data_IF_025006765394
#
_entry.id   IF_025006765394
#
_cell.length_a   1.000
_cell.length_b   1.000
_cell.length_c   1.000
_cell.angle_alpha   90.00
_cell.angle_beta   90.00
_cell.angle_gamma   90.00
#
_symmetry.space_group_name_H-M   'P 1'
#
loop_
_entity.id
_entity.type
_entity.pdbx_description
1 polymer ?
#
# COMPACT_ATOMS: atom_id res chain seq x y z
N UNK A 1 32.36 -3.49 3.92
CA UNK A 1 31.00 -3.81 3.94
C UNK A 1 30.42 -3.56 5.28
N UNK A 2 30.10 -3.32 5.76
CA UNK A 2 29.61 -2.71 6.85
C UNK A 2 28.45 -2.24 7.46
N UNK A 3 28.31 -3.07 8.13
CA UNK A 3 26.54 -3.32 9.92
C UNK A 3 25.37 -2.98 9.07
N UNK A 4 25.26 -4.19 9.76
CA UNK A 4 23.92 -4.53 10.13
C UNK A 4 23.35 -3.36 11.86
N UNK A 5 22.22 -2.80 10.74
CA UNK A 5 21.18 -2.14 11.70
C UNK A 5 20.33 -2.58 11.97
N UNK A 6 20.45 -3.90 12.69
CA UNK A 6 19.49 -4.88 13.20
C UNK A 6 18.45 -4.19 14.22
N UNK A 7 17.20 -4.67 13.87
CA UNK A 7 15.89 -4.31 15.26
C UNK A 7 16.08 -4.61 16.02
N UNK A 8 16.84 -5.03 16.97
CA UNK A 8 17.32 -5.68 17.86
C UNK A 8 17.38 -4.63 19.03
N UNK A 9 16.82 -3.23 18.89
CA UNK A 9 17.11 -2.06 19.46
C UNK A 9 15.29 -1.72 19.84
N UNK A 10 14.51 -1.66 19.39
CA UNK A 10 13.00 -1.30 19.08
C UNK A 10 12.32 -2.33 20.24
N UNK A 11 11.65 -1.17 21.28
CA UNK A 11 10.91 -1.67 22.39
C UNK A 11 9.82 -2.28 21.71
N UNK A 12 9.34 -3.10 22.35
CA UNK A 12 7.55 -3.37 21.68
C UNK A 12 6.98 -2.41 21.33
N UNK A 13 6.87 -1.27 22.04
CA UNK A 13 5.84 -0.41 22.15
C UNK A 13 6.25 0.72 20.62
N UNK A 14 7.65 0.94 20.44
CA UNK A 14 7.45 1.57 18.96
C UNK A 14 7.12 0.38 17.81
N UNK A 15 7.29 -0.83 17.85
CA UNK A 15 6.74 -1.51 16.88
C UNK A 15 5.42 -1.73 16.64
N UNK A 16 4.45 -1.39 18.19
CA UNK A 16 3.33 -1.13 17.75
C UNK A 16 2.73 -0.28 17.49
N UNK A 17 3.60 0.92 17.57
CA UNK A 17 3.31 1.97 17.29
C UNK A 17 3.50 1.87 15.59
N UNK A 18 4.76 1.31 14.52
CA UNK A 18 4.99 1.13 14.13
C UNK A 18 3.42 0.29 13.09
N UNK A 19 3.31 -0.60 13.72
CA UNK A 19 1.80 -1.17 13.38
C UNK A 19 0.50 -0.40 13.01
N UNK A 20 0.46 0.36 14.07
CA UNK A 20 -0.64 1.40 14.23
C UNK A 20 -0.46 2.30 12.69
N UNK A 21 0.71 2.67 12.36
CA UNK A 21 0.90 4.00 11.89
C UNK A 21 0.51 3.12 10.39
N UNK A 22 1.08 1.74 10.04
CA UNK A 22 0.94 1.91 9.21
C UNK A 22 -0.62 0.45 8.60
N UNK A 23 -1.59 0.34 9.76
CA UNK A 23 -3.12 0.13 9.28
C UNK A 23 -3.54 1.19 8.80
N UNK A 24 -3.20 2.57 9.99
CA UNK A 24 -4.09 4.30 9.21
C UNK A 24 -3.66 4.39 7.30
N UNK A 25 -2.54 4.06 7.01
CA UNK A 25 -1.72 4.08 6.01
C UNK A 25 -2.62 3.04 4.86
N UNK A 26 -2.82 1.73 5.09
CA UNK A 26 -3.39 1.15 4.11
C UNK A 26 -4.92 1.49 4.38
N UNK A 27 -5.59 1.70 5.56
CA UNK A 27 -6.93 2.27 5.30
C UNK A 27 -7.08 3.13 4.60
N UNK A 28 -6.69 4.58 4.72
CA UNK A 28 -6.65 5.36 3.64
C UNK A 28 -6.15 4.67 2.07
N UNK A 29 -5.17 4.32 1.97
CA UNK A 29 -5.34 4.01 0.84
C UNK A 29 -6.64 3.22 0.43
N UNK A 30 -7.33 2.47 0.96
CA UNK A 30 -8.74 1.47 1.00
C UNK A 30 -9.72 2.61 0.25
N UNK A 31 -9.54 3.38 0.80
CA UNK A 31 -10.74 4.61 0.74
C UNK A 31 -10.40 6.02 -0.78
N UNK A 32 -8.64 5.64 -1.02
CA UNK A 32 -8.07 6.08 -2.74
C UNK A 32 -8.49 5.08 -3.57
N UNK A 33 -7.90 4.26 -3.48
CA UNK A 33 -8.53 2.66 -4.23
C UNK A 33 -9.94 2.84 -4.62
N UNK A 34 -10.61 2.80 -4.05
CA UNK A 34 -11.81 2.73 -4.19
C UNK A 34 -12.49 3.80 -5.06
N UNK A 35 -11.94 4.82 -4.71
CA UNK A 35 -12.17 6.46 -5.62
C UNK A 35 -11.29 6.20 -6.95
N UNK A 36 -10.24 5.87 -7.17
CA UNK A 36 -9.56 5.31 -8.34
C UNK A 36 -10.27 4.26 -8.86
N UNK A 37 -11.16 3.24 -8.59
CA UNK A 37 -11.47 2.21 -8.95
C UNK A 37 -12.95 2.95 -9.94
N UNK A 38 -13.52 3.74 -9.32
CA UNK A 38 -14.64 4.31 -9.55
C UNK A 38 -14.42 5.33 -10.78
N UNK A 39 -12.82 6.19 -10.88
CA UNK A 39 -12.30 6.83 -11.95
C UNK A 39 -12.41 6.07 -13.12
N UNK A 40 -11.65 4.74 -12.89
CA UNK A 40 -11.26 4.22 -14.45
C UNK A 40 -12.13 3.38 -14.64
N UNK A 41 -13.65 2.97 -13.95
CA UNK A 41 -14.41 3.16 -14.72
C UNK A 41 -15.91 4.03 -15.15
N UNK A 42 -15.60 4.93 -15.08
CA UNK A 42 -16.46 6.27 -15.51
C UNK A 42 -16.15 6.13 -16.93
N UNK A 43 -16.94 6.62 -17.41
CA UNK A 43 -17.79 6.68 -19.24
C UNK A 43 -16.54 7.92 -19.59
N UNK A 44 -16.10 8.80 -18.65
CA UNK A 44 -15.67 10.44 -18.82
C UNK A 44 -13.95 9.74 -20.04
N UNK A 45 -13.63 8.19 -19.16
CA UNK A 45 -12.42 7.24 -19.50
C UNK A 45 -12.60 6.40 -20.58
N UNK A 46 -13.61 6.42 -21.16
CA UNK A 46 -14.32 5.12 -22.22
C UNK A 46 -13.46 6.07 -23.45
N UNK A 47 -12.52 5.49 -23.90
CA UNK A 47 -11.77 6.17 -24.86
C UNK A 47 -12.51 5.55 -26.40
N UNK A 48 -12.47 6.08 -27.46
CA UNK A 48 -12.55 6.10 -28.62
C UNK A 48 -11.28 5.73 -29.66
N UNK A 49 -10.21 5.58 -29.21
CA UNK A 49 -9.07 5.14 -29.80
C UNK A 49 -8.10 4.35 -28.90
N UNK A 50 -7.59 3.08 -30.18
CA UNK A 50 -7.14 1.68 -29.87
C UNK A 50 -6.11 1.89 -28.67
N UNK A 51 -5.57 2.55 -28.36
CA UNK A 51 -4.31 2.87 -28.05
C UNK A 51 -4.40 3.18 -26.48
N UNK A 52 -5.36 4.12 -26.01
CA UNK A 52 -5.83 4.73 -24.99
C UNK A 52 -6.82 4.11 -24.48
N UNK A 53 -7.33 2.72 -24.96
CA UNK A 53 -8.27 1.57 -24.54
C UNK A 53 -6.94 0.81 -23.69
N UNK A 54 -5.90 0.49 -24.39
CA UNK A 54 -5.14 -0.77 -23.75
C UNK A 54 -4.27 -0.32 -22.47
N UNK A 55 -4.04 1.34 -23.34
CA UNK A 55 -3.45 1.70 -21.61
C UNK A 55 -4.07 1.73 -20.36
N UNK A 56 -5.84 2.16 -20.90
CA UNK A 56 -6.69 1.67 -19.42
C UNK A 56 -6.91 0.85 -18.75
N UNK A 57 -6.77 -0.61 -19.93
CA UNK A 57 -7.04 -1.81 -19.29
C UNK A 57 -5.61 -2.25 -18.60
N UNK A 58 -4.46 -1.94 -18.98
CA UNK A 58 -2.75 -2.18 -17.76
C UNK A 58 -3.27 -1.22 -16.73
N UNK A 59 -3.62 -0.02 -16.87
CA UNK A 59 -3.93 0.35 -15.26
C UNK A 59 -5.61 -0.57 -14.32
N UNK A 60 -6.45 -0.81 -15.11
CA UNK A 60 -7.60 -1.70 -14.05
C UNK A 60 -6.37 -2.91 -13.84
N UNK A 61 -6.04 -3.74 -14.60
CA UNK A 61 -5.15 -4.97 -13.89
C UNK A 61 -3.89 -4.48 -13.09
N UNK A 62 -3.42 -3.64 -13.25
CA UNK A 62 -2.42 -2.73 -12.10
C UNK A 62 -2.48 -2.31 -11.11
N UNK A 63 -4.04 -1.96 -10.97
CA UNK A 63 -4.47 -1.65 -9.92
C UNK A 63 -5.52 -2.68 -9.15
N UNK A 64 -5.83 -3.56 -10.08
CA UNK A 64 -6.39 -5.16 -9.26
C UNK A 64 -5.38 -5.58 -8.97
N UNK A 65 -3.90 -5.71 -8.86
CA UNK A 65 -3.31 -6.37 -8.32
C UNK A 65 -2.58 -5.27 -7.04
N UNK A 66 -2.91 -4.18 -7.03
CA UNK A 66 -2.38 -3.45 -6.09
C UNK A 66 -3.39 -3.53 -4.65
N UNK A 67 -5.15 -4.01 -4.85
CA UNK A 67 -5.66 -4.27 -3.81
C UNK A 67 -5.23 -5.24 -3.66
N UNK A 68 -4.94 -6.45 -4.38
CA UNK A 68 -5.19 -7.95 -3.57
C UNK A 68 -3.41 -7.87 -2.97
N UNK A 69 -3.01 -7.15 -2.99
CA UNK A 69 -1.51 -6.78 -2.28
C UNK A 69 -1.68 -6.28 -0.86
N UNK A 70 -2.51 -4.98 -1.10
CA UNK A 70 -2.84 -4.11 0.24
C UNK A 70 -3.87 -5.15 0.87
N UNK A 71 -4.54 -6.11 0.37
CA UNK A 71 -5.33 -7.07 1.63
C UNK A 71 -4.27 -8.10 2.46
N UNK A 72 -3.30 -8.71 1.42
CA UNK A 72 -2.51 -9.49 2.21
C UNK A 72 -1.47 -8.66 3.07
N UNK A 73 -1.19 -7.69 2.72
CA UNK A 73 -0.51 -6.89 4.04
C UNK A 73 -0.97 -6.51 4.98
N UNK A 74 -2.55 -6.16 5.18
CA UNK A 74 -3.67 -5.59 6.29
C UNK A 74 -4.05 -7.14 6.98
N UNK A 75 -4.17 -8.52 6.59
CA UNK A 75 -3.79 -9.01 7.00
C UNK A 75 -2.89 -9.77 7.97
N UNK A 76 -1.49 -9.62 6.99
CA UNK A 76 -0.27 -9.13 8.11
C UNK A 76 -0.31 -8.80 9.35
N UNK A 77 -0.25 -7.32 8.81
CA UNK A 77 -0.41 -6.37 9.96
C UNK A 77 -1.54 -6.81 11.23
N UNK A 78 -2.83 -7.27 11.00
CA UNK A 78 -3.68 -7.64 11.34
C UNK A 78 -3.12 -9.54 12.39
N UNK A 79 -2.49 -9.71 12.08
CA UNK A 79 -1.81 -11.18 12.61
C UNK A 79 -0.75 -10.60 12.91
N UNK A 80 0.18 -9.86 12.87
CA UNK A 80 1.24 -9.37 13.49
C UNK A 80 0.94 -8.72 14.94
N UNK A 81 -0.25 -7.58 14.78
CA UNK A 81 -0.64 -6.63 15.81
C UNK A 81 -1.09 -7.79 17.24
N UNK A 82 -1.64 -9.15 16.58
CA UNK A 82 -2.58 -9.99 17.72
C UNK A 82 -1.41 -10.54 18.73
N UNK A 83 -0.55 -10.43 18.18
CA UNK A 83 0.68 -11.17 18.14
C UNK A 83 1.68 -10.55 19.57
N UNK A 84 1.57 -9.13 18.89
CA UNK A 84 2.29 -8.40 19.84
C UNK A 84 1.57 -7.51 21.17
N UNK A 85 0.34 -8.03 21.43
CA UNK A 85 -0.38 -7.64 22.47
C UNK A 85 -0.16 -8.97 23.22
N UNK A 86 0.21 -9.93 22.93
CA UNK A 86 0.61 -11.14 24.11
C UNK A 86 2.02 -10.76 24.72
N UNK A 87 3.04 -9.53 23.68
CA UNK A 87 4.28 -9.71 24.10
C UNK A 87 4.23 -8.98 25.23
N UNK A 88 3.58 -7.39 24.85
CA UNK A 88 3.22 -6.76 25.93
C UNK A 88 2.69 -7.15 26.76
N UNK A 89 2.04 -7.75 27.20
CA UNK A 89 1.28 -8.42 28.60
C UNK A 89 2.70 -9.41 29.11
N UNK A 90 3.63 -10.17 28.59
CA UNK A 90 4.67 -10.80 29.08
C UNK A 90 5.33 -9.87 29.90
N UNK A 91 5.81 -9.80 30.98
CA UNK A 91 6.62 -9.52 31.55
C UNK A 91 8.38 -10.22 31.54
N UNK A 92 8.57 -11.19 31.25
CA UNK A 92 9.71 -11.62 30.60
C UNK A 92 10.21 -11.52 29.19
N UNK A 93 11.42 -10.70 29.20
CA UNK A 93 11.79 -9.96 27.58
C UNK A 93 12.92 -11.14 27.37
N UNK A 94 12.29 -12.13 26.63
CA UNK A 94 12.85 -13.05 26.09
C UNK A 94 12.53 -13.01 24.76
N UNK A 95 13.57 -12.83 23.94
CA UNK A 95 13.86 -12.06 22.79
C UNK A 95 13.32 -13.19 21.88
N UNK A 96 12.49 -12.87 21.37
CA UNK A 96 11.53 -13.44 20.18
C UNK A 96 12.23 -12.76 18.64
N UNK A 97 13.16 -13.03 18.42
CA UNK A 97 14.48 -12.69 17.20
C UNK A 97 13.49 -12.92 16.09
N UNK A 98 12.50 -13.88 16.55
CA UNK A 98 11.89 -14.36 15.10
C UNK A 98 10.43 -13.76 14.42
N UNK A 99 9.77 -12.85 15.62
CA UNK A 99 9.07 -11.83 16.14
C UNK A 99 9.72 -10.46 15.08
N UNK A 100 10.91 -10.03 15.71
CA UNK A 100 11.75 -8.89 15.13
C UNK A 100 11.83 -8.89 13.50
N UNK A 101 12.58 -10.07 13.07
CA UNK A 101 12.48 -10.62 11.73
C UNK A 101 11.07 -10.20 10.84
N UNK A 102 10.21 -10.85 11.28
CA UNK A 102 9.09 -11.11 11.11
C UNK A 102 7.97 -9.73 10.59
N UNK A 103 9.02 -8.23 11.46
CA UNK A 103 8.22 -7.31 11.97
C UNK A 103 8.91 -6.61 10.76
N UNK A 104 10.06 -6.72 10.37
CA UNK A 104 11.29 -6.19 9.33
C UNK A 104 11.03 -6.56 8.18
N UNK A 105 10.20 -7.71 8.02
CA UNK A 105 9.99 -8.48 6.15
C UNK A 105 8.57 -7.25 6.10
N UNK A 106 7.77 -7.48 7.13
CA UNK A 106 6.50 -7.06 7.22
C UNK A 106 6.62 -5.09 6.91
N UNK A 107 7.25 -4.02 7.59
CA UNK A 107 7.77 -3.43 7.14
C UNK A 107 8.70 -2.95 5.94
N UNK A 108 9.23 -3.67 5.52
CA UNK A 108 10.15 -3.63 3.80
C UNK A 108 8.94 -3.76 3.25
N UNK A 109 7.82 -4.60 3.27
CA UNK A 109 7.01 -5.31 2.64
C UNK A 109 5.57 -3.91 2.33
N UNK A 110 5.42 -3.14 3.53
CA UNK A 110 4.54 -2.40 3.54
C UNK A 110 5.54 -1.07 2.81
N UNK A 111 6.78 -0.36 3.19
CA UNK A 111 7.11 0.43 2.36
C UNK A 111 7.15 -0.07 1.09
N UNK A 112 7.61 -0.74 0.33
CA UNK A 112 7.37 -1.51 -1.27
C UNK A 112 5.98 -1.14 -1.61
N UNK A 113 4.83 -1.79 -1.03
CA UNK A 113 3.76 -1.23 -1.17
C UNK A 113 3.39 0.13 -1.33
N UNK A 114 3.58 0.59 -0.82
CA UNK A 114 3.17 2.87 -0.55
C UNK A 114 4.14 2.72 -1.51
N UNK A 115 5.29 2.83 -1.93
CA UNK A 115 6.26 3.53 -3.12
C UNK A 115 5.31 2.67 -4.05
N UNK A 116 5.11 1.60 -4.73
CA UNK A 116 4.56 0.97 -5.84
C UNK A 116 3.42 1.80 -5.78
N UNK A 117 2.68 1.89 -4.85
CA UNK A 117 1.08 2.45 -4.99
C UNK A 117 0.77 3.98 -5.45
N UNK A 118 2.05 4.75 -4.77
CA UNK A 118 1.96 5.99 -4.78
C UNK A 118 2.69 6.65 -6.41
N UNK A 119 3.47 5.79 -7.03
CA UNK A 119 3.82 5.28 -8.76
C UNK A 119 2.66 5.36 -9.29
N UNK A 120 1.65 4.15 -9.17
CA UNK A 120 0.78 3.49 -9.75
C UNK A 120 -0.41 5.08 -9.63
N UNK A 121 -0.51 5.76 -8.86
CA UNK A 121 -1.76 6.28 -8.28
C UNK A 121 -1.22 7.95 -9.36
N UNK A 122 -0.17 8.05 -9.70
CA UNK A 122 0.67 9.06 -10.57
C UNK A 122 0.66 9.21 -11.57
N UNK A 123 0.78 7.91 -12.43
CA UNK A 123 0.41 7.58 -13.54
C UNK A 123 -0.61 7.62 -14.03
N UNK A 124 -1.95 7.01 -12.86
CA UNK A 124 -3.50 7.08 -13.34
C UNK A 124 -4.01 8.37 -13.38
N UNK A 125 -3.04 9.40 -12.69
CA UNK A 125 -3.33 10.52 -12.34
C UNK A 125 -2.94 11.59 -14.01
N UNK A 126 -1.79 11.31 -14.20
CA UNK A 126 -1.12 11.70 -15.39
C UNK A 126 -1.88 11.47 -16.43
N UNK A 127 -2.49 10.13 -16.25
CA UNK A 127 -3.11 9.88 -17.57
C UNK A 127 -4.54 10.31 -17.70
N UNK A 128 -5.39 10.47 -16.57
CA UNK A 128 -6.51 10.92 -16.22
C UNK A 128 -6.58 12.30 -16.84
N UNK A 129 -5.34 13.03 -16.20
CA UNK A 129 -5.60 14.61 -16.91
C UNK A 129 -5.59 14.87 -18.68
N UNK A 130 -4.73 14.04 -18.98
CA UNK A 130 -4.18 14.54 -20.61
C UNK A 130 -5.26 13.48 -21.25
N UNK A 131 -6.64 13.06 -20.57
CA UNK A 131 -8.03 12.82 -21.55
C UNK A 131 -9.21 13.85 -20.86
N UNK A 132 -8.52 14.45 -19.58
CA UNK A 132 -9.59 15.61 -19.62
C UNK A 132 -9.08 17.06 -20.20
N UNK A 133 -8.35 17.15 -20.33
CA UNK A 133 -7.51 18.27 -21.14
C UNK A 133 -7.89 18.45 -22.67
N UNK A 134 -7.71 16.87 -22.79
CA UNK A 134 -8.47 17.07 -24.55
C UNK A 134 -9.72 16.93 -25.04
N UNK A 135 -10.77 16.58 -23.62
CA UNK A 135 -12.01 16.78 -23.67
C UNK A 135 -12.72 18.07 -23.77
N UNK A 136 -11.95 19.36 -23.28
CA UNK A 136 -11.96 20.91 -23.09
C UNK A 136 -12.95 21.43 -23.62
N UNK A 137 -14.15 21.86 -23.65
CA UNK A 137 -14.80 22.42 -24.83
C UNK A 137 -14.21 23.64 -24.52
N UNK A 138 -13.99 23.69 -26.92
CA UNK A 138 -13.57 24.93 -26.96
C UNK A 138 -14.78 25.74 -26.84
N UNK A 139 -14.58 27.62 -26.17
CA UNK A 139 -15.15 28.26 -25.84
C UNK A 139 -15.46 29.10 -27.36
#
# INVERSE_FOLDING_TARGET
MEKEASYQGKKPEELYCDLQKWKSNIEFIDDEMTFINGLLHSYVFEPRTPNLFERLELFKVAHKKSIREKEKIKGLIYKHESTIGGILECTTTACDSAYYQKHEELSERVSKHLTDYIKLKSDIYNYAGSILKRKKPSK
#
